data_IF_576439103385
#
_entry.id   IF_576439103385
#
_cell.length_a   1.000
_cell.length_b   1.000
_cell.length_c   1.000
_cell.angle_alpha   90.00
_cell.angle_beta   90.00
_cell.angle_gamma   90.00
#
_symmetry.space_group_name_H-M   'P 1'
#
loop_
_entity.id
_entity.type
_entity.pdbx_description
1 polymer ?
#
# COMPACT_ATOMS: atom_id res chain seq x y z
N UNK A 1 41.57 -4.64 -31.58
CA UNK A 1 42.56 -3.75 -31.43
C UNK A 1 41.58 -1.75 -31.97
N UNK A 2 41.44 -1.20 -30.64
CA UNK A 2 40.54 0.04 -30.69
C UNK A 2 42.08 0.91 -31.05
N UNK A 3 41.80 1.99 -31.74
CA UNK A 3 42.53 3.04 -32.43
C UNK A 3 42.90 3.81 -30.89
N UNK A 4 44.35 4.04 -30.62
CA UNK A 4 44.73 5.11 -29.93
C UNK A 4 43.88 6.62 -29.85
N UNK A 5 42.86 6.67 -30.75
CA UNK A 5 42.71 7.96 -30.56
C UNK A 5 40.81 7.98 -30.15
N UNK A 6 40.50 6.69 -30.27
CA UNK A 6 39.23 6.76 -29.38
C UNK A 6 38.99 6.32 -27.78
N UNK A 7 38.40 7.10 -27.46
CA UNK A 7 37.96 6.43 -25.86
C UNK A 7 36.86 5.91 -25.89
N UNK A 8 37.37 4.88 -25.42
CA UNK A 8 36.14 3.80 -24.79
C UNK A 8 35.02 3.84 -24.14
N UNK A 9 34.78 4.69 -22.97
CA UNK A 9 33.92 5.00 -22.50
C UNK A 9 33.08 6.22 -22.93
N UNK A 10 33.55 6.83 -24.05
CA UNK A 10 33.14 7.72 -24.98
C UNK A 10 31.75 6.72 -25.81
N UNK A 11 32.97 6.04 -26.88
CA UNK A 11 32.29 5.08 -27.13
C UNK A 11 30.92 4.18 -27.07
N UNK A 12 31.14 3.70 -25.94
CA UNK A 12 30.13 3.39 -24.87
C UNK A 12 29.07 3.50 -24.86
N UNK A 13 29.16 4.98 -24.52
CA UNK A 13 28.12 6.20 -24.57
C UNK A 13 27.84 6.36 -25.82
N UNK A 14 28.32 6.84 -26.81
CA UNK A 14 27.40 6.62 -28.05
C UNK A 14 27.13 5.75 -28.70
N UNK A 15 27.11 4.43 -28.24
CA UNK A 15 26.74 3.45 -28.47
C UNK A 15 25.00 2.73 -27.95
N UNK A 16 25.05 3.90 -26.54
CA UNK A 16 23.44 3.41 -25.85
C UNK A 16 22.99 4.75 -26.34
N UNK A 17 23.65 5.44 -26.95
CA UNK A 17 22.67 6.84 -27.62
C UNK A 17 21.32 6.77 -28.57
N UNK A 18 20.12 6.66 -28.65
CA UNK A 18 19.14 6.59 -29.23
C UNK A 18 19.22 6.50 -30.28
N UNK A 19 20.00 7.27 -30.97
CA UNK A 19 19.86 7.63 -32.65
C UNK A 19 20.87 6.31 -33.18
N UNK A 20 21.84 5.66 -32.28
CA UNK A 20 22.64 4.65 -32.49
C UNK A 20 21.91 3.55 -32.20
N UNK A 21 21.12 3.73 -31.46
CA UNK A 21 19.88 2.31 -31.22
C UNK A 21 18.79 2.04 -32.06
N UNK A 22 18.14 3.11 -32.00
CA UNK A 22 17.54 3.04 -33.60
C UNK A 22 18.06 2.83 -34.76
N UNK A 23 19.28 3.17 -34.87
CA UNK A 23 19.92 2.60 -36.58
C UNK A 23 20.38 1.61 -35.69
N UNK A 24 20.40 0.61 -35.28
CA UNK A 24 20.63 -0.76 -34.69
C UNK A 24 19.47 -1.54 -35.02
N UNK A 25 18.46 -1.11 -34.34
CA UNK A 25 17.65 -1.87 -34.18
C UNK A 25 16.07 -1.65 -35.55
N UNK A 26 16.52 -0.56 -36.07
CA UNK A 26 16.00 -0.57 -37.80
C UNK A 26 16.54 -1.70 -38.57
N UNK A 27 17.57 -2.44 -38.35
CA UNK A 27 18.29 -3.80 -38.97
C UNK A 27 17.29 -4.80 -38.79
N UNK A 28 17.10 -5.04 -37.47
CA UNK A 28 16.99 -6.00 -36.81
C UNK A 28 16.03 -7.23 -38.20
N UNK A 29 16.12 -8.24 -38.10
CA UNK A 29 15.74 -9.29 -38.31
C UNK A 29 15.46 -10.92 -37.94
N UNK A 30 14.05 -10.99 -37.66
CA UNK A 30 13.95 -11.95 -36.98
C UNK A 30 12.62 -12.15 -36.97
N UNK A 31 11.88 -13.34 -35.81
CA UNK A 31 10.48 -13.13 -35.61
C UNK A 31 10.70 -12.72 -33.70
N UNK A 32 8.87 -12.88 -33.75
CA UNK A 32 8.70 -11.25 -32.61
C UNK A 32 9.64 -11.91 -31.52
N UNK A 33 9.79 -13.30 -31.22
CA UNK A 33 10.61 -13.58 -30.25
C UNK A 33 12.36 -13.49 -29.67
N UNK A 34 12.59 -13.32 -31.03
CA UNK A 34 14.39 -12.97 -31.42
C UNK A 34 15.05 -12.40 -32.09
N UNK A 35 15.22 -11.26 -31.90
CA UNK A 35 15.64 -10.38 -33.02
C UNK A 35 17.03 -10.58 -33.68
N UNK A 36 17.71 -10.88 -33.99
CA UNK A 36 19.44 -10.94 -34.45
C UNK A 36 19.41 -9.56 -35.24
N UNK A 37 20.87 -8.53 -34.54
CA UNK A 37 21.26 -7.69 -35.14
C UNK A 37 22.31 -8.37 -35.73
N UNK A 38 22.72 -7.63 -37.36
CA UNK A 38 23.74 -8.16 -38.28
C UNK A 38 25.11 -7.71 -37.94
N UNK A 39 26.23 -7.94 -37.65
CA UNK A 39 27.60 -7.08 -37.65
C UNK A 39 27.90 -6.59 -38.76
N UNK A 40 27.17 -6.80 -39.85
CA UNK A 40 27.66 -6.14 -40.74
C UNK A 40 26.99 -4.22 -40.71
N UNK A 41 25.47 -4.48 -40.46
CA UNK A 41 24.91 -3.31 -39.71
C UNK A 41 25.52 -2.69 -38.45
N UNK A 42 26.00 -3.10 -37.72
CA UNK A 42 26.86 -1.89 -36.59
C UNK A 42 27.78 -2.03 -37.57
N UNK A 43 28.55 -2.71 -38.46
CA UNK A 43 30.18 -2.06 -38.50
C UNK A 43 30.12 -0.68 -39.73
N UNK A 44 28.98 -0.63 -40.19
CA UNK A 44 28.49 -0.03 -41.22
C UNK A 44 27.88 2.03 -40.32
N UNK A 45 28.17 1.71 -39.24
CA UNK A 45 27.19 2.88 -38.42
C UNK A 45 28.53 4.28 -38.11
N UNK A 46 27.97 4.72 -38.77
CA UNK A 46 27.99 6.64 -38.96
C UNK A 46 28.08 6.85 -37.51
N UNK A 47 29.29 7.25 -37.10
CA UNK A 47 29.90 7.75 -35.37
C UNK A 47 30.29 8.85 -35.84
N UNK A 48 29.85 10.16 -35.28
CA UNK A 48 30.59 11.35 -35.04
C UNK A 48 32.20 11.18 -34.24
N UNK A 49 33.43 11.29 -34.37
CA UNK A 49 34.43 11.35 -33.37
C UNK A 49 34.86 12.52 -33.40
N UNK A 50 34.31 13.44 -32.34
CA UNK A 50 35.45 14.45 -31.54
C UNK A 50 36.97 14.04 -31.54
N UNK A 51 37.72 15.45 -31.31
CA UNK A 51 38.98 14.91 -30.91
C UNK A 51 39.09 14.08 -29.43
N UNK A 52 40.64 13.60 -28.92
CA UNK A 52 40.41 12.84 -27.64
C UNK A 52 40.27 13.51 -26.84
N UNK A 53 40.75 14.80 -26.75
CA UNK A 53 40.22 15.86 -25.56
C UNK A 53 38.92 16.04 -25.51
N UNK A 54 38.18 16.18 -26.31
CA UNK A 54 36.96 16.55 -26.41
C UNK A 54 36.01 15.18 -26.16
N UNK A 55 36.67 14.03 -25.97
CA UNK A 55 36.00 12.76 -25.84
C UNK A 55 36.17 12.80 -24.62
N UNK A 56 37.34 13.33 -23.85
CA UNK A 56 37.47 13.13 -22.41
C UNK A 56 36.31 13.66 -21.65
N UNK A 57 36.42 15.74 -21.92
CA UNK A 57 35.02 15.93 -21.61
C UNK A 57 33.83 15.85 -21.40
N UNK A 58 33.48 15.24 -22.93
CA UNK A 58 31.67 14.26 -22.97
C UNK A 58 31.74 13.35 -22.02
N UNK A 59 33.00 12.69 -21.43
CA UNK A 59 32.73 11.67 -20.57
C UNK A 59 32.47 11.91 -19.27
N UNK A 60 33.05 13.78 -18.75
CA UNK A 60 33.42 13.74 -17.67
C UNK A 60 31.79 14.43 -17.52
N UNK A 61 31.55 15.01 -18.21
CA UNK A 61 30.17 15.63 -17.99
C UNK A 61 29.69 14.95 -17.79
N UNK A 62 28.91 13.75 -18.60
CA UNK A 62 28.00 12.96 -18.38
C UNK A 62 28.17 12.24 -17.22
N UNK A 63 29.33 11.56 -17.03
CA UNK A 63 29.11 11.24 -15.34
C UNK A 63 28.79 11.99 -14.36
N UNK A 64 29.14 13.56 -14.39
CA UNK A 64 28.38 13.91 -13.48
C UNK A 64 26.74 14.21 -13.81
N UNK A 65 26.43 14.25 -14.71
CA UNK A 65 24.98 13.99 -14.84
C UNK A 65 23.78 12.87 -14.22
N UNK A 66 24.70 11.70 -14.68
CA UNK A 66 24.49 10.95 -13.73
C UNK A 66 24.41 10.45 -12.51
N UNK A 67 25.59 10.74 -11.81
CA UNK A 67 25.96 11.07 -10.71
C UNK A 67 24.62 12.16 -9.67
N UNK A 68 24.16 12.99 -10.28
CA UNK A 68 23.53 14.31 -9.84
C UNK A 68 22.18 13.08 -10.06
N UNK A 69 21.81 12.34 -11.13
CA UNK A 69 20.21 11.94 -11.78
C UNK A 69 19.96 11.10 -10.13
N UNK A 70 21.32 9.91 -9.76
CA UNK A 70 21.84 9.06 -8.65
C UNK A 70 21.04 9.42 -7.48
N UNK A 71 21.78 10.84 -7.55
CA UNK A 71 21.59 11.53 -6.13
C UNK A 71 19.83 11.82 -6.20
N UNK A 72 19.03 12.45 -7.26
CA UNK A 72 18.14 13.08 -6.82
C UNK A 72 16.82 11.59 -6.64
N UNK A 73 17.15 10.35 -7.88
CA UNK A 73 16.50 9.12 -7.37
C UNK A 73 17.27 8.52 -6.10
N UNK A 74 18.06 8.81 -5.07
CA UNK A 74 18.01 8.29 -3.63
C UNK A 74 17.77 9.31 -2.93
N UNK A 75 17.83 10.96 -3.18
CA UNK A 75 17.14 11.46 -2.37
C UNK A 75 15.29 11.29 -1.86
N UNK A 76 14.84 10.60 -3.62
CA UNK A 76 13.36 10.68 -3.37
C UNK A 76 12.77 9.63 -2.90
N UNK A 77 13.86 8.34 -3.25
CA UNK A 77 13.89 6.87 -2.02
C UNK A 77 13.75 7.38 -0.87
N UNK A 78 14.39 7.68 0.01
CA UNK A 78 14.58 8.04 0.97
C UNK A 78 13.71 8.93 1.92
N UNK A 79 12.73 10.03 0.53
CA UNK A 79 11.65 11.06 1.16
C UNK A 79 10.67 9.95 0.99
N UNK A 80 10.55 8.96 0.15
CA UNK A 80 8.93 8.21 0.53
C UNK A 80 8.84 7.41 1.64
N UNK A 81 10.54 6.66 1.56
CA UNK A 81 10.63 5.92 3.15
C UNK A 81 10.32 6.51 4.38
N UNK A 82 10.81 7.89 4.61
CA UNK A 82 9.85 8.60 5.80
C UNK A 82 8.97 9.10 5.55
N UNK A 83 8.01 9.53 4.83
CA UNK A 83 6.88 9.55 4.74
C UNK A 83 6.03 8.03 4.85
N UNK A 84 6.59 7.14 4.98
CA UNK A 84 5.69 5.95 5.48
C UNK A 84 6.28 6.02 6.96
N UNK A 85 7.13 5.89 7.33
CA UNK A 85 7.64 6.16 8.73
C UNK A 85 6.74 7.02 9.25
N UNK A 86 6.88 8.22 9.20
CA UNK A 86 6.00 9.14 9.72
C UNK A 86 4.08 8.80 9.54
N UNK A 87 3.94 8.06 8.49
CA UNK A 87 2.59 7.76 9.01
C UNK A 87 2.19 6.70 9.92
N UNK A 88 3.73 5.67 9.94
CA UNK A 88 3.32 4.94 11.15
C UNK A 88 3.28 5.89 11.97
N UNK A 89 4.08 6.72 12.38
CA UNK A 89 4.12 7.12 13.81
C UNK A 89 3.13 8.05 14.43
N UNK A 90 2.48 8.43 13.47
CA UNK A 90 1.04 9.66 13.34
C UNK A 90 0.15 8.62 14.01
N UNK A 91 0.22 7.21 13.52
CA UNK A 91 -0.59 6.17 13.93
C UNK A 91 -0.18 5.45 15.63
N UNK A 92 0.87 5.52 15.76
CA UNK A 92 1.12 5.20 16.87
C UNK A 92 0.96 5.96 18.14
N UNK A 93 1.21 7.37 17.83
CA UNK A 93 0.33 8.39 18.40
C UNK A 93 -0.97 8.40 18.64
N UNK A 94 -1.67 8.11 17.80
CA UNK A 94 -2.93 7.83 17.82
C UNK A 94 -3.41 6.70 18.90
N UNK A 95 -2.85 5.78 18.93
CA UNK A 95 -3.30 5.10 19.81
C UNK A 95 -2.88 4.80 21.23
N UNK A 96 -1.86 6.03 21.35
CA UNK A 96 -1.61 6.15 22.56
C UNK A 96 -1.96 7.47 23.12
N UNK A 97 -2.52 7.99 22.62
CA UNK A 97 -3.43 8.70 23.02
C UNK A 97 -2.59 9.94 23.44
N UNK A 98 -1.82 10.40 22.72
CA UNK A 98 -0.89 11.59 22.28
C UNK A 98 -1.26 12.62 20.58
N UNK A 99 -2.09 11.91 19.82
CA UNK A 99 -1.88 12.74 18.80
C UNK A 99 -3.23 14.23 18.80
N UNK A 100 -4.34 14.02 19.71
CA UNK A 100 -4.52 15.02 19.85
C UNK A 100 -5.15 15.26 21.62
N UNK A 101 -5.31 16.35 21.95
CA UNK A 101 -6.05 16.86 23.47
C UNK A 101 -7.20 16.16 23.95
N UNK A 102 -7.24 15.28 25.00
CA UNK A 102 -7.79 15.27 25.86
C UNK A 102 -8.95 15.94 26.55
N UNK A 103 -10.41 16.12 26.24
CA UNK A 103 -11.27 16.23 26.89
C UNK A 103 -11.92 15.32 28.12
N UNK A 104 -11.73 16.27 29.46
CA UNK A 104 -12.58 15.69 30.32
C UNK A 104 -14.38 15.52 30.17
N UNK A 105 -14.69 16.38 29.75
CA UNK A 105 -15.93 15.95 29.23
C UNK A 105 -16.64 15.39 28.65
N UNK A 106 -15.51 14.48 27.86
CA UNK A 106 -16.18 13.03 26.96
C UNK A 106 -16.29 12.03 27.98
N UNK A 107 -17.40 11.19 27.21
CA UNK A 107 -17.68 10.01 27.81
C UNK A 107 -16.55 9.37 28.34
N UNK A 108 -16.79 8.44 29.15
CA UNK A 108 -15.19 7.55 29.25
C UNK A 108 -15.70 6.36 28.46
N UNK A 109 -14.92 5.30 27.53
CA UNK A 109 -15.00 4.34 26.42
C UNK A 109 -15.57 3.24 27.34
N UNK A 110 -15.31 2.99 28.52
CA UNK A 110 -16.18 2.04 29.78
C UNK A 110 -17.61 2.07 29.28
N UNK A 111 -18.32 3.32 28.99
CA UNK A 111 -19.75 3.56 29.02
C UNK A 111 -20.30 3.34 27.43
N UNK A 112 -19.40 3.08 26.41
CA UNK A 112 -19.55 3.04 25.28
C UNK A 112 -19.00 1.46 25.13
N UNK A 113 -18.34 0.65 25.91
CA UNK A 113 -18.36 -0.35 25.07
C UNK A 113 -19.45 -1.12 26.32
N UNK A 114 -19.84 -0.68 27.34
CA UNK A 114 -20.72 -1.37 27.83
C UNK A 114 -22.38 -1.58 26.62
N UNK A 115 -22.24 0.17 26.23
CA UNK A 115 -23.04 -0.27 24.73
C UNK A 115 -23.30 -1.76 23.81
N UNK A 116 -22.22 -1.90 23.48
CA UNK A 116 -21.32 -2.77 22.62
C UNK A 116 -22.19 -4.25 23.20
N UNK A 117 -21.59 -4.11 24.49
CA UNK A 117 -21.62 -5.57 25.32
C UNK A 117 -21.99 -4.67 26.64
N UNK A 118 -23.18 -5.01 26.88
CA UNK A 118 -23.21 -4.78 28.41
C UNK A 118 -22.35 -5.51 29.52
N UNK A 119 -21.85 -6.83 29.30
CA UNK A 119 -21.20 -7.41 30.30
C UNK A 119 -19.82 -7.43 29.79
N UNK A 120 -19.54 -6.08 29.17
CA UNK A 120 -17.80 -5.98 29.11
C UNK A 120 -17.58 -5.90 30.20
N UNK A 121 -16.18 -6.89 30.59
CA UNK A 121 -15.13 -6.28 31.48
C UNK A 121 -13.89 -5.89 30.80
N UNK A 122 -13.06 -5.16 31.02
CA UNK A 122 -11.68 -3.68 30.26
C UNK A 122 -11.10 -5.26 30.76
N UNK A 123 -9.89 -5.32 29.57
CA UNK A 123 -8.77 -6.28 29.55
C UNK A 123 -8.15 -5.58 30.82
N UNK A 124 -6.86 -6.46 31.20
CA UNK A 124 -5.90 -5.68 31.84
C UNK A 124 -5.25 -4.84 30.33
N UNK A 125 -4.63 -3.95 30.77
CA UNK A 125 -3.94 -2.79 30.09
C UNK A 125 -2.67 -3.59 29.42
N UNK A 126 -2.05 -4.74 29.59
CA UNK A 126 -1.20 -5.32 29.69
C UNK A 126 0.50 -4.67 28.39
N UNK A 127 0.05 -4.56 27.73
CA UNK A 127 0.67 -3.49 26.35
C UNK A 127 0.62 -2.63 26.25
N UNK A 128 -0.33 -1.44 26.69
CA UNK A 128 -1.04 -0.53 26.79
C UNK A 128 0.07 0.22 28.25
N UNK A 129 1.11 0.63 29.25
CA UNK A 129 1.28 0.76 29.95
C UNK A 129 0.98 2.50 30.90
N UNK A 130 0.47 3.43 29.83
CA UNK A 130 0.39 4.67 29.80
C UNK A 130 -0.84 5.03 28.57
N UNK A 131 -2.27 4.64 29.12
CA UNK A 131 -3.58 5.00 28.10
C UNK A 131 -3.91 6.18 29.57
N UNK A 132 -4.71 7.23 28.64
CA UNK A 132 -5.05 8.50 29.00
C UNK A 132 -6.26 7.89 29.89
N UNK A 133 -6.46 8.88 30.97
CA UNK A 133 -7.56 8.57 32.01
C UNK A 133 -9.00 8.31 30.84
N UNK A 134 -9.64 7.70 30.87
CA UNK A 134 -10.86 7.58 30.30
C UNK A 134 -11.06 6.26 28.92
N UNK A 135 -9.90 5.73 29.12
CA UNK A 135 -9.81 5.46 27.96
C UNK A 135 -9.56 3.99 28.57
N UNK A 136 -9.90 2.46 27.45
CA UNK A 136 -10.03 1.25 28.32
C UNK A 136 -9.56 0.41 26.80
N UNK A 137 -9.26 -0.65 27.05
CA UNK A 137 -8.33 -1.74 26.22
C UNK A 137 -9.54 -2.78 25.88
N UNK A 138 -10.13 -3.00 24.41
CA UNK A 138 -10.82 -4.20 24.16
C UNK A 138 -10.24 -5.13 22.90
N UNK A 139 -10.28 -6.16 23.19
CA UNK A 139 -10.06 -7.35 21.64
C UNK A 139 -11.05 -6.62 20.57
N UNK A 140 -10.20 -6.87 19.65
CA UNK A 140 -10.79 -6.32 18.10
C UNK A 140 -12.26 -7.32 17.64
N UNK A 141 -12.30 -8.52 18.35
CA UNK A 141 -13.83 -8.92 18.27
C UNK A 141 -14.68 -8.31 18.59
N UNK A 142 -14.63 -7.59 20.37
CA UNK A 142 -15.99 -6.65 20.55
C UNK A 142 -16.41 -5.46 19.55
N UNK A 143 -15.22 -4.78 18.54
CA UNK A 143 -15.51 -4.31 18.27
C UNK A 143 -16.26 -4.41 16.63
N UNK A 144 -15.32 -5.64 15.63
CA UNK A 144 -16.08 -5.49 14.63
C UNK A 144 -15.91 -6.82 14.53
N UNK A 145 -16.81 -7.89 13.45
CA UNK A 145 -16.94 -9.23 13.37
C UNK A 145 -16.65 -9.31 11.58
N UNK A 146 -16.28 -10.78 11.13
CA UNK A 146 -16.03 -11.45 10.07
C UNK A 146 -17.17 -11.81 9.23
N UNK A 147 -17.94 -11.74 8.99
CA UNK A 147 -19.26 -12.48 8.24
C UNK A 147 -19.13 -12.76 6.98
N UNK A 148 -19.90 -13.58 5.88
CA UNK A 148 -20.40 -13.52 4.70
C UNK A 148 -21.36 -12.58 4.41
N UNK A 149 -21.57 -12.24 2.65
CA UNK A 149 -22.92 -12.09 2.65
C UNK A 149 -23.41 -12.98 2.41
N UNK A 150 -24.91 -12.57 1.87
CA UNK A 150 -26.21 -13.80 1.81
C UNK A 150 -26.02 -13.61 0.70
N UNK A 151 -25.80 -15.27 0.53
CA UNK A 151 -25.99 -15.99 -0.98
C UNK A 151 -27.48 -15.83 -1.70
N UNK A 152 -26.98 -15.08 -3.01
CA UNK A 152 -27.63 -15.48 -3.86
C UNK A 152 -27.92 -15.80 -5.47
N UNK A 153 -28.95 -16.29 -6.15
CA UNK A 153 -28.63 -17.19 -7.38
C UNK A 153 -29.61 -16.68 -8.54
N UNK A 154 -29.16 -16.44 -9.70
CA UNK A 154 -29.48 -16.28 -10.62
C UNK A 154 -30.37 -14.26 -11.07
N UNK A 155 -29.17 -14.10 -10.24
CA UNK A 155 -29.05 -12.73 -10.84
C UNK A 155 -27.51 -12.41 -11.18
N UNK A 156 -27.54 -11.42 -11.96
CA UNK A 156 -26.39 -11.16 -12.88
C UNK A 156 -25.44 -9.55 -12.12
N UNK A 157 -24.67 -10.12 -11.11
CA UNK A 157 -23.73 -8.89 -10.52
C UNK A 157 -22.03 -9.06 -10.72
N UNK A 158 -21.40 -7.58 -10.88
CA UNK A 158 -19.83 -7.92 -10.73
C UNK A 158 -19.59 -8.41 -9.50
N UNK A 159 -18.44 -9.67 -10.01
CA UNK A 159 -17.41 -10.04 -8.58
C UNK A 159 -16.38 -8.79 -8.32
N UNK A 160 -16.44 -8.72 -6.93
CA UNK A 160 -16.11 -7.82 -6.22
C UNK A 160 -14.63 -8.12 -6.18
N UNK A 161 -13.75 -8.71 -6.83
CA UNK A 161 -12.05 -8.92 -6.46
C UNK A 161 -11.09 -8.77 -6.00
N UNK A 162 -10.58 -9.16 -5.69
CA UNK A 162 -8.60 -8.62 -5.47
C UNK A 162 -8.39 -7.35 -6.59
N UNK A 163 -8.44 -8.18 -8.16
CA UNK A 163 -8.21 -7.48 -9.06
C UNK A 163 -8.85 -6.25 -9.18
N UNK A 164 -10.23 -6.74 -9.33
CA UNK A 164 -11.29 -5.41 -9.59
C UNK A 164 -10.90 -4.21 -8.25
N UNK A 165 -10.82 -4.50 -7.43
CA UNK A 165 -11.31 -3.29 -6.26
C UNK A 165 -9.79 -2.51 -6.02
N UNK A 166 -8.58 -3.14 -6.61
CA UNK A 166 -7.89 -2.52 -7.44
C UNK A 166 -7.49 -1.89 -8.09
N UNK A 167 -8.76 -2.34 -9.19
CA UNK A 167 -8.55 -1.67 -10.56
C UNK A 167 -7.36 -1.81 -11.71
N UNK A 168 -6.89 -3.30 -11.23
CA UNK A 168 -6.16 -3.84 -11.97
C UNK A 168 -6.59 -4.99 -13.50
N UNK A 169 -7.92 -4.60 -13.23
CA UNK A 169 -8.83 -5.57 -14.43
C UNK A 169 -9.81 -4.87 -13.92
N UNK A 170 -10.77 -4.84 -15.63
CA UNK A 170 -12.50 -4.60 -15.74
C UNK A 170 -13.22 -5.34 -15.05
N UNK A 171 -14.65 -5.18 -14.62
CA UNK A 171 -15.16 -5.80 -13.80
C UNK A 171 -15.40 -7.36 -15.00
N UNK A 172 -16.30 -8.23 -14.30
CA UNK A 172 -16.33 -9.66 -14.45
C UNK A 172 -17.84 -10.09 -13.80
N UNK A 173 -18.55 -10.19 -14.18
CA UNK A 173 -19.98 -10.65 -13.77
C UNK A 173 -20.38 -12.20 -13.59
N UNK A 174 -20.70 -12.66 -12.50
CA UNK A 174 -21.71 -13.92 -11.76
C UNK A 174 -22.42 -13.91 -11.90
N UNK A 175 -23.37 -15.10 -12.02
CA UNK A 175 -24.96 -15.12 -11.75
C UNK A 175 -25.06 -15.79 -10.39
N UNK A 176 -24.09 -16.09 -9.59
CA UNK A 176 -24.33 -16.40 -8.21
C UNK A 176 -23.19 -15.94 -7.44
N UNK A 177 -23.80 -15.96 -5.96
CA UNK A 177 -22.53 -15.80 -5.17
C UNK A 177 -22.68 -14.99 -3.88
N UNK A 178 -22.34 -14.55 -3.19
CA UNK A 178 -22.04 -13.65 -1.84
C UNK A 178 -22.66 -12.56 -2.07
N UNK A 179 -24.07 -11.76 -1.87
CA UNK A 179 -24.41 -10.68 -2.35
C UNK A 179 -23.50 -9.66 -0.77
N UNK A 180 -23.02 -8.71 -1.30
CA UNK A 180 -22.79 -7.26 -0.77
C UNK A 180 -23.38 -5.76 -1.38
N UNK A 181 -23.46 -4.94 -0.42
CA UNK A 181 -24.42 -3.60 -0.86
C UNK A 181 -22.97 -2.81 -1.37
N UNK A 182 -23.47 -1.76 -2.09
CA UNK A 182 -21.94 -0.53 -1.93
C UNK A 182 -21.36 0.19 -0.58
N UNK A 183 -20.43 0.34 -0.59
CA UNK A 183 -20.17 1.27 0.75
C UNK A 183 -19.55 -0.13 2.05
N UNK A 184 -20.21 -1.01 1.51
CA UNK A 184 -19.70 -2.50 2.06
C UNK A 184 -17.96 -2.63 2.95
N UNK A 185 -17.47 -2.86 3.61
CA UNK A 185 -16.03 -2.95 4.18
C UNK A 185 -16.06 -4.31 3.78
N UNK A 186 -15.11 -4.84 2.89
CA UNK A 186 -14.06 -6.29 2.62
C UNK A 186 -13.07 -6.10 2.80
N UNK A 187 -12.44 -7.42 3.52
CA UNK A 187 -11.11 -7.53 4.48
C UNK A 187 -10.52 -8.85 3.42
N UNK A 188 -9.67 -8.66 3.18
CA UNK A 188 -9.20 -10.19 2.79
C UNK A 188 -8.38 -10.84 3.36
N UNK A 189 -8.87 -11.81 3.40
CA UNK A 189 -8.48 -13.33 4.38
C UNK A 189 -7.61 -14.66 3.57
N UNK A 190 -7.32 -14.48 2.44
CA UNK A 190 -6.69 -15.32 1.60
C UNK A 190 -5.81 -14.71 0.80
N UNK A 191 -4.93 -15.02 0.92
CA UNK A 191 -3.21 -14.55 0.17
C UNK A 191 -2.28 -13.21 1.01
N UNK A 192 -1.40 -12.89 -0.46
CA UNK A 192 -0.04 -12.31 0.64
C UNK A 192 -0.21 -11.30 1.15
N UNK A 193 -1.30 -10.52 0.38
CA UNK A 193 -2.32 -9.01 1.41
C UNK A 193 -3.19 -9.31 2.38
N UNK A 194 -3.38 -10.59 2.65
CA UNK A 194 -4.49 -10.77 3.94
C UNK A 194 -4.59 -9.83 5.09
N UNK A 195 -5.51 -9.48 5.66
CA UNK A 195 -5.64 -8.14 6.38
C UNK A 195 -5.96 -6.75 5.61
N UNK A 196 -5.52 -6.22 3.77
CA UNK A 196 -6.28 -5.42 3.73
C UNK A 196 -7.75 -5.39 3.38
N UNK A 197 -7.82 -4.47 3.93
CA UNK A 197 -9.95 -3.62 3.39
C UNK A 197 -10.06 -3.29 2.49
N UNK A 198 -10.89 -3.49 1.78
CA UNK A 198 -11.51 -2.40 0.58
C UNK A 198 -12.87 -1.96 0.41
N UNK A 199 -13.49 -0.68 0.59
CA UNK A 199 -14.54 -0.11 0.66
C UNK A 199 -15.10 -0.79 -0.99
N UNK A 200 -16.68 -0.92 -0.88
CA UNK A 200 -17.02 -1.52 -2.66
C UNK A 200 -17.33 -0.68 -2.81
N UNK A 201 -17.32 -0.22 -4.19
CA UNK A 201 -18.02 1.08 -4.77
C UNK A 201 -19.55 0.70 -5.08
N UNK A 202 -19.71 -0.10 -5.32
CA UNK A 202 -21.07 -0.82 -6.09
C UNK A 202 -21.45 -2.15 -5.01
N UNK A 203 -23.00 -2.06 -5.37
CA UNK A 203 -23.39 -3.68 -5.17
C UNK A 203 -22.78 -4.70 -5.86
N UNK A 204 -22.44 -6.15 -5.69
CA UNK A 204 -22.19 -7.01 -6.13
C UNK A 204 -21.56 -8.62 -5.32
N UNK A 205 -21.14 -9.19 -5.93
CA UNK A 205 -20.59 -10.09 -5.14
C UNK A 205 -19.26 -10.29 -4.54
N UNK A 206 -19.24 -10.78 -3.44
CA UNK A 206 -18.50 -10.95 -2.84
C UNK A 206 -16.98 -11.41 -2.86
N UNK A 207 -15.82 -11.27 -4.01
CA UNK A 207 -14.93 -12.38 -4.33
C UNK A 207 -14.42 -13.43 -2.96
N UNK A 208 -14.21 -14.91 -3.55
CA UNK A 208 -13.80 -15.96 -3.11
C UNK A 208 -12.77 -15.60 -1.44
N UNK A 209 -11.73 -14.77 -1.70
CA UNK A 209 -10.68 -14.09 -0.75
C UNK A 209 -11.13 -12.58 0.05
N UNK A 210 -12.05 -12.76 0.06
CA UNK A 210 -12.68 -11.70 1.13
C UNK A 210 -13.96 -12.38 2.69
N UNK A 211 -13.93 -12.09 3.57
CA UNK A 211 -14.51 -11.56 4.30
C UNK A 211 -15.48 -9.93 4.34
N UNK A 212 -16.55 -10.20 4.77
CA UNK A 212 -17.53 -8.78 5.11
C UNK A 212 -16.78 -8.71 6.03
N UNK A 213 -16.40 -7.09 6.69
CA UNK A 213 -15.75 -6.23 7.80
C UNK A 213 -17.39 -5.73 8.65
N UNK A 214 -17.38 -5.97 9.56
CA UNK A 214 -18.66 -5.67 10.51
C UNK A 214 -18.35 -4.74 11.28
N UNK A 215 -18.15 -3.59 11.19
CA UNK A 215 -17.57 -2.57 12.42
C UNK A 215 -19.19 -2.33 13.25
N UNK A 216 -18.70 -2.02 14.48
CA UNK A 216 -19.97 -2.13 15.14
C UNK A 216 -20.89 -0.21 15.07
N UNK A 217 -21.83 0.02 15.58
CA UNK A 217 -22.62 1.10 14.86
C UNK A 217 -21.81 2.42 16.11
N UNK A 218 -21.61 1.41 17.60
CA UNK A 218 -21.18 2.40 18.77
C UNK A 218 -19.74 3.44 18.11
N UNK A 219 -18.79 2.52 16.99
CA UNK A 219 -17.60 2.56 17.40
C UNK A 219 -17.60 3.35 15.83
N UNK A 220 -16.50 4.28 15.62
CA UNK A 220 -15.95 5.08 14.59
C UNK A 220 -15.45 4.32 13.57
N UNK A 221 -15.95 4.34 12.65
CA UNK A 221 -15.34 3.30 11.69
C UNK A 221 -14.44 3.56 11.33
N UNK A 222 -13.18 4.36 10.91
CA UNK A 222 -12.75 4.76 10.46
C UNK A 222 -11.51 4.53 11.63
N UNK A 223 -11.94 5.35 12.34
CA UNK A 223 -10.81 4.59 13.69
C UNK A 223 -10.15 3.16 14.06
N UNK A 224 -11.49 2.48 13.86
CA UNK A 224 -11.31 0.78 13.83
C UNK A 224 -10.63 0.38 12.42
N UNK A 225 -10.94 0.71 11.25
CA UNK A 225 -9.53 0.73 9.98
C UNK A 225 -8.19 1.25 10.06
N UNK A 226 -8.17 2.25 10.86
CA UNK A 226 -6.83 2.93 10.94
C UNK A 226 -5.64 1.91 11.84
N UNK A 227 -6.68 1.31 12.93
CA UNK A 227 -5.78 0.11 13.98
C UNK A 227 -5.58 -0.96 13.30
N UNK A 228 -6.69 -1.52 12.25
CA UNK A 228 -6.27 -2.46 11.13
C UNK A 228 -5.20 -2.45 10.80
N UNK A 229 -5.39 -1.07 9.91
CA UNK A 229 -4.03 -0.94 9.17
C UNK A 229 -2.49 -0.57 10.08
N UNK A 230 -3.05 -0.30 11.39
CA UNK A 230 -1.94 -0.43 12.27
C UNK A 230 -1.06 -1.84 12.12
N UNK A 231 -1.76 -2.60 12.30
CA UNK A 231 -1.78 -4.26 12.70
C UNK A 231 -1.37 -4.87 11.33
N UNK A 232 -1.42 -4.55 10.17
CA UNK A 232 -1.49 -5.25 8.89
C UNK A 232 -0.48 -5.81 8.58
N UNK A 233 0.98 -5.42 9.06
CA UNK A 233 1.75 -5.92 9.06
C UNK A 233 2.44 -7.08 9.68
N UNK A 234 2.02 -7.38 11.16
CA UNK A 234 1.43 -8.27 12.07
C UNK A 234 0.62 -9.41 11.14
N UNK A 235 -0.15 -8.67 10.87
CA UNK A 235 -1.16 -10.01 10.28
C UNK A 235 -1.07 -10.45 9.21
N UNK A 236 -0.11 -9.83 7.74
CA UNK A 236 0.67 -10.58 6.97
C UNK A 236 1.88 -11.62 7.33
N UNK A 237 2.67 -11.05 8.58
CA UNK A 237 3.83 -12.04 8.70
C UNK A 237 3.38 -12.91 9.62
N UNK A 238 2.09 -12.89 10.59
CA UNK A 238 1.78 -14.32 10.90
C UNK A 238 0.73 -14.60 10.40
N UNK A 239 0.41 -15.19 9.31
CA UNK A 239 -0.19 -16.09 8.38
C UNK A 239 -0.30 -17.41 8.54
N UNK A 240 -1.14 -17.75 8.71
CA UNK A 240 -1.23 -19.82 8.65
C UNK A 240 -1.55 -20.46 7.23
N UNK A 241 -0.63 -21.35 6.75
CA UNK A 241 -0.84 -22.09 5.87
C UNK A 241 0.23 -22.05 5.23
N UNK A 242 0.50 -23.42 4.54
CA UNK A 242 1.79 -22.89 3.95
C UNK A 242 1.78 -23.06 2.38
N UNK A 243 1.06 -23.75 1.79
CA UNK A 243 0.44 -23.02 0.15
C UNK A 243 -0.36 -21.98 -0.52
N UNK A 244 -1.25 -21.91 0.45
CA UNK A 244 -2.17 -20.67 0.22
C UNK A 244 -2.27 -19.58 2.20
N UNK A 245 -1.58 -18.86 2.07
CA UNK A 245 -1.17 -17.79 3.07
C UNK A 245 -2.65 -17.34 3.41
N UNK A 246 -3.21 -17.91 4.56
CA UNK A 246 -4.56 -17.12 5.11
C UNK A 246 -4.78 -16.12 6.30
N UNK A 247 -5.15 -15.00 6.83
CA UNK A 247 -5.37 -14.45 8.10
C UNK A 247 -5.69 -15.14 8.99
N UNK A 248 -4.79 -15.00 10.25
CA UNK A 248 -5.01 -15.84 11.06
C UNK A 248 -6.31 -14.92 11.79
N UNK A 249 -6.98 -15.45 12.05
CA UNK A 249 -8.41 -15.22 12.28
C UNK A 249 -8.38 -14.84 14.30
N UNK A 250 -7.88 -15.87 14.65
CA UNK A 250 -7.29 -15.95 16.05
C UNK A 250 -6.75 -14.69 16.32
N UNK A 251 -5.46 -14.44 16.12
CA UNK A 251 -4.99 -13.40 16.14
C UNK A 251 -5.17 -12.20 15.66
N UNK A 252 -6.11 -11.90 14.58
CA UNK A 252 -7.32 -10.87 14.19
C UNK A 252 -8.08 -10.24 15.50
N UNK A 253 -8.57 -11.42 15.74
CA UNK A 253 -9.77 -11.26 16.73
C UNK A 253 -9.01 -10.93 18.75
N UNK A 254 -7.84 -11.39 18.49
CA UNK A 254 -7.21 -10.63 19.54
C UNK A 254 -6.53 -9.50 19.74
N UNK A 255 -6.47 -8.96 18.68
CA UNK A 255 -5.74 -7.48 18.98
C UNK A 255 -6.10 -6.46 19.89
N UNK A 256 -5.17 -6.48 20.60
CA UNK A 256 -5.87 -5.68 21.51
C UNK A 256 -5.98 -4.26 21.16
N UNK A 257 -6.84 -3.34 21.28
CA UNK A 257 -7.14 -2.36 20.83
C UNK A 257 -7.52 -1.07 21.84
N UNK A 258 -6.88 0.04 22.00
CA UNK A 258 -7.01 1.02 23.26
C UNK A 258 -8.25 2.04 22.74
N UNK A 259 -9.20 2.25 23.18
CA UNK A 259 -10.25 2.42 22.86
C UNK A 259 -10.80 3.84 23.57
N UNK A 260 -10.07 5.27 22.70
CA UNK A 260 -11.45 6.24 23.83
C UNK A 260 -12.09 6.51 23.11
N UNK A 261 -12.97 7.81 24.02
CA UNK A 261 -14.45 8.11 24.02
C UNK A 261 -15.22 8.09 22.30
N UNK A 262 -16.22 8.03 21.86
CA UNK A 262 -16.14 8.10 20.53
C UNK A 262 -16.26 9.15 20.02
N UNK A 263 -16.35 10.45 20.74
CA UNK A 263 -15.90 12.06 19.83
C UNK A 263 -13.89 12.40 19.99
N UNK A 264 -13.73 11.37 20.79
CA UNK A 264 -12.08 11.53 20.49
C UNK A 264 -11.74 10.70 19.54
N UNK A 265 -12.23 9.68 18.99
CA UNK A 265 -11.95 8.68 18.01
C UNK A 265 -12.35 9.76 16.58
N UNK A 266 -13.42 10.30 16.94
CA UNK A 266 -13.60 11.35 15.31
C UNK A 266 -12.58 12.70 15.71
N UNK A 267 -11.88 13.05 16.58
CA UNK A 267 -10.93 14.08 16.94
C UNK A 267 -10.04 13.01 16.12
N UNK A 268 -9.20 11.96 16.34
CA UNK A 268 -8.01 11.39 15.93
C UNK A 268 -8.29 11.10 14.79
N UNK A 269 -9.75 10.76 13.87
CA UNK A 269 -9.39 10.11 12.56
C UNK A 269 -9.07 11.19 11.66
N UNK A 270 -9.91 12.73 12.27
CA UNK A 270 -9.88 14.08 11.65
C UNK A 270 -7.94 14.44 11.63
N UNK A 271 -7.28 14.22 12.78
CA UNK A 271 -6.17 14.77 12.79
C UNK A 271 -5.21 13.70 11.85
N UNK A 272 -5.63 12.50 11.74
CA UNK A 272 -4.59 11.20 11.21
C UNK A 272 -4.95 11.93 9.24
N UNK A 273 -6.81 11.83 8.66
CA UNK A 273 -6.61 12.40 7.99
C UNK A 273 -6.32 13.72 7.22
N UNK A 274 -6.07 14.65 8.02
CA UNK A 274 -5.62 16.30 7.51
C UNK A 274 -3.56 15.50 7.59
N UNK A 275 -3.35 15.09 8.31
CA UNK A 275 -1.04 14.66 8.69
C UNK A 275 -1.37 14.06 7.22
N UNK A 276 -1.96 12.88 6.93
CA UNK A 276 -1.42 11.85 5.95
C UNK A 276 -1.96 13.23 4.24
N UNK A 277 -3.31 13.79 4.33
CA UNK A 277 -3.05 14.53 3.37
C UNK A 277 -1.86 15.11 2.78
N UNK A 278 -1.46 15.80 4.11
CA UNK A 278 -0.48 16.99 3.49
C UNK A 278 0.78 15.39 3.41
N UNK A 279 0.88 14.81 3.75
CA UNK A 279 2.04 13.93 3.42
C UNK A 279 1.72 13.32 1.96
N UNK A 280 0.73 12.98 1.43
CA UNK A 280 0.47 12.23 0.48
C UNK A 280 0.27 13.47 -1.04
N UNK A 281 0.22 14.65 -0.58
CA UNK A 281 0.43 15.68 -1.73
C UNK A 281 1.75 16.09 -2.10
N UNK A 282 2.79 15.41 -0.58
CA UNK A 282 4.07 15.94 -1.45
C UNK A 282 4.71 14.23 -2.01
N UNK A 283 4.20 13.46 -1.70
CA UNK A 283 4.11 12.21 -2.64
C UNK A 283 4.18 12.43 -4.00
N UNK A 284 2.91 12.95 -3.98
CA UNK A 284 2.35 13.42 -5.18
C UNK A 284 3.10 14.07 -6.76
N UNK A 285 3.92 15.09 -5.79
CA UNK A 285 4.91 16.14 -5.98
C UNK A 285 6.40 15.84 -5.99
N UNK A 286 6.49 14.64 -6.33
CA UNK A 286 7.99 13.76 -6.30
C UNK A 286 8.13 13.32 -7.53
#
# INVERSE_FOLDING_TARGET
CFSSEINIDFLCLVLKGEYVLDAIFSTETGNVSQGNIGSESTLNLNIAIPPLTEQHRIVVEIEKWFALIDQIEQGKSDLQSTIKQTKSKILDLAIHGKLVPQDPNDEPASELLKRINPNFTPCDNGHYTQLPEGWTVAPMQVLCSLVDGDKQNGIERTNLDVKYLRGERDAKTLTSGKYVTANSLLILVDGENSGEVFRTPIDGYQGSTFKQLLINENMNEEYVLQIINLHRKVLRESKVGSAIPHLNKKLFKAIEVPIPSYKEQQRIVMAINIAFKQLDLITESL
#
